data_IF_541431197575
#
_entry.id   IF_541431197575
#
_cell.length_a   1.000
_cell.length_b   1.000
_cell.length_c   1.000
_cell.angle_alpha   90.00
_cell.angle_beta   90.00
_cell.angle_gamma   90.00
#
_symmetry.space_group_name_H-M   'P 1'
#
loop_
_entity.id
_entity.type
_entity.pdbx_description
1 polymer ?
#
# COMPACT_ATOMS: atom_id res chain seq x y z
N UNK A 1 35.09 -0.66 14.24
CA UNK A 1 33.86 -1.22 14.66
C UNK A 1 32.52 0.09 14.40
N UNK A 2 33.02 1.55 13.32
CA UNK A 2 32.38 1.89 13.06
C UNK A 2 31.32 1.91 11.98
N UNK A 3 31.33 1.10 10.91
CA UNK A 3 31.13 0.90 9.46
C UNK A 3 29.52 -0.01 10.29
N UNK A 4 29.53 -0.72 10.82
CA UNK A 4 28.41 -1.75 11.47
C UNK A 4 27.48 -1.00 11.18
N UNK A 5 27.68 0.29 12.33
CA UNK A 5 26.57 0.89 13.07
C UNK A 5 26.03 1.92 11.50
N UNK A 6 26.77 2.37 11.12
CA UNK A 6 25.88 3.16 9.77
C UNK A 6 25.40 2.29 8.62
N UNK A 7 25.90 1.30 8.60
CA UNK A 7 24.45 -0.11 7.46
C UNK A 7 23.52 -0.08 8.09
N UNK A 8 23.24 -0.52 9.91
CA UNK A 8 22.42 -0.75 10.12
C UNK A 8 21.15 0.20 10.12
N UNK A 9 21.95 0.99 10.49
CA UNK A 9 20.74 2.49 10.40
C UNK A 9 20.48 3.28 8.94
N UNK A 10 21.04 2.88 7.85
CA UNK A 10 20.68 2.93 6.62
C UNK A 10 19.59 2.15 6.11
N UNK A 11 19.42 1.17 6.63
CA UNK A 11 18.68 -0.10 5.72
C UNK A 11 17.83 0.15 7.10
N UNK A 12 17.43 0.39 8.36
CA UNK A 12 16.17 0.44 9.07
C UNK A 12 15.87 1.48 8.40
N UNK A 13 16.39 2.95 8.18
CA UNK A 13 15.67 4.05 7.33
C UNK A 13 14.73 3.46 5.48
N UNK A 14 15.60 2.83 5.11
CA UNK A 14 14.98 1.80 4.17
C UNK A 14 14.06 1.43 4.35
N UNK A 15 14.10 0.55 4.72
CA UNK A 15 12.82 -0.23 5.70
C UNK A 15 11.64 1.28 6.08
N UNK A 16 11.76 1.44 6.76
CA UNK A 16 10.98 2.48 7.12
C UNK A 16 10.28 3.41 5.82
N UNK A 17 10.99 3.55 4.73
CA UNK A 17 10.35 4.11 4.03
C UNK A 17 9.59 3.17 3.15
N UNK A 18 9.98 1.70 3.11
CA UNK A 18 8.99 0.88 2.17
C UNK A 18 7.96 0.84 2.84
N UNK A 19 7.69 0.69 4.21
CA UNK A 19 6.35 0.29 5.04
C UNK A 19 5.68 1.40 4.88
N UNK A 20 6.25 3.03 4.84
CA UNK A 20 5.43 4.21 4.32
C UNK A 20 4.83 3.95 2.84
N UNK A 21 5.60 3.57 2.09
CA UNK A 21 5.28 3.43 0.57
C UNK A 21 3.99 2.07 0.71
N UNK A 22 4.00 1.13 1.42
CA UNK A 22 3.08 0.32 1.20
C UNK A 22 1.40 0.79 1.57
N UNK A 23 2.24 1.76 3.15
CA UNK A 23 0.64 2.43 2.95
C UNK A 23 -0.01 3.51 2.34
N UNK A 24 0.84 4.02 1.68
CA UNK A 24 0.56 4.82 0.61
C UNK A 24 -0.41 4.14 -0.78
N UNK A 25 0.41 2.92 -0.93
CA UNK A 25 -0.08 2.15 -1.99
C UNK A 25 -1.94 1.39 -1.53
N UNK A 26 -1.58 0.97 -0.42
CA UNK A 26 -2.84 0.81 0.58
C UNK A 26 -4.15 1.64 0.04
N UNK A 27 -3.76 3.18 0.72
CA UNK A 27 -4.39 4.18 0.74
C UNK A 27 -5.02 4.56 -1.21
N UNK A 28 -4.23 4.19 -2.32
CA UNK A 28 -4.26 4.49 -3.35
C UNK A 28 -5.33 3.46 -3.87
N UNK A 29 -4.63 2.27 -3.82
CA UNK A 29 -5.55 1.33 -4.21
C UNK A 29 -6.87 0.98 -3.25
N UNK A 30 -7.40 1.74 -2.21
CA UNK A 30 -8.89 1.88 -1.65
C UNK A 30 -9.60 3.36 -2.66
N UNK A 31 -8.70 4.14 -3.67
CA UNK A 31 -9.46 4.75 -4.35
C UNK A 31 -10.13 3.73 -5.82
N UNK A 32 -9.04 2.68 -6.04
CA UNK A 32 -9.30 1.93 -7.41
C UNK A 32 -10.46 0.74 -7.09
N UNK A 33 -10.85 0.75 -5.82
CA UNK A 33 -11.52 -0.48 -5.25
C UNK A 33 -13.13 0.03 -5.23
N UNK A 34 -13.20 1.27 -5.36
CA UNK A 34 -14.52 2.03 -4.82
C UNK A 34 -15.70 1.76 -6.08
N UNK A 35 -16.50 1.16 -6.17
CA UNK A 35 -17.23 0.70 -7.45
C UNK A 35 -18.13 1.98 -8.11
N UNK A 36 -18.11 3.18 -7.47
CA UNK A 36 -19.10 4.28 -7.55
C UNK A 36 -17.23 5.32 -7.94
N UNK A 37 -16.41 4.89 -8.40
CA UNK A 37 -15.37 6.12 -9.06
C UNK A 37 -16.25 7.73 -9.71
N UNK A 38 -15.66 8.56 -9.24
CA UNK A 38 -15.79 9.93 -9.78
C UNK A 38 -14.63 10.08 -11.16
N UNK A 39 -15.81 10.88 -11.97
CA UNK A 39 -14.89 11.28 -13.08
C UNK A 39 -13.67 11.77 -12.58
N UNK A 40 -14.18 12.88 -11.87
CA UNK A 40 -12.60 13.80 -11.24
C UNK A 40 -11.85 13.37 -10.15
N UNK A 41 -10.84 13.25 -10.08
CA UNK A 41 -9.98 12.70 -9.18
C UNK A 41 -9.92 13.71 -7.89
N UNK A 42 -10.11 12.81 -6.65
CA UNK A 42 -10.68 13.90 -5.36
C UNK A 42 -8.89 13.80 -5.08
N UNK A 43 -9.14 15.55 -4.16
CA UNK A 43 -8.23 16.25 -3.53
C UNK A 43 -7.00 14.98 -2.91
N UNK A 44 -7.79 14.16 -2.42
CA UNK A 44 -7.00 13.42 -1.41
C UNK A 44 -6.45 12.25 -2.16
N UNK A 45 -6.85 11.92 -3.55
CA UNK A 45 -6.48 10.94 -4.14
C UNK A 45 -4.93 11.83 -4.77
N UNK A 46 -5.25 12.88 -5.76
CA UNK A 46 -4.32 13.49 -6.53
C UNK A 46 -3.13 13.47 -5.09
N UNK A 47 -3.06 14.18 -4.07
CA UNK A 47 -2.57 14.26 -2.79
C UNK A 47 -1.63 12.73 -2.79
N UNK A 48 -2.42 12.09 -2.12
CA UNK A 48 -1.58 10.38 -2.52
C UNK A 48 -0.68 9.98 -3.73
N UNK A 49 -1.06 10.43 -4.89
CA UNK A 49 -0.37 10.21 -6.07
C UNK A 49 0.85 10.87 -6.01
N UNK A 50 0.73 12.15 -5.64
CA UNK A 50 1.48 13.08 -5.58
C UNK A 50 3.00 12.40 -4.45
N UNK A 51 2.03 11.89 -3.25
CA UNK A 51 3.08 11.40 -2.34
C UNK A 51 3.98 10.19 -2.88
N UNK A 52 3.34 8.96 -3.71
CA UNK A 52 3.60 7.82 -4.14
C UNK A 52 4.55 8.24 -5.21
N UNK A 53 4.38 9.34 -6.25
CA UNK A 53 5.18 9.88 -7.37
C UNK A 53 6.96 10.58 -7.20
N UNK A 54 6.56 11.35 -5.54
CA UNK A 54 7.88 11.82 -4.84
C UNK A 54 8.92 11.05 -4.62
N UNK A 55 8.25 9.72 -3.59
CA UNK A 55 8.41 8.51 -3.40
C UNK A 55 9.99 7.89 -4.53
N UNK A 56 9.14 7.85 -5.28
CA UNK A 56 8.89 6.27 -6.31
C UNK A 56 9.73 6.83 -7.94
N UNK A 57 9.27 8.22 -8.23
CA UNK A 57 9.58 8.40 -9.68
C UNK A 57 10.34 9.89 -9.58
N UNK A 58 10.67 9.86 -10.79
CA UNK A 58 12.09 11.06 -11.76
C UNK A 58 10.71 12.06 -12.25
N UNK A 59 9.95 12.65 -11.72
CA UNK A 59 9.38 13.40 -12.81
C UNK A 59 9.34 14.64 -13.19
N UNK A 60 8.84 14.84 -14.83
CA UNK A 60 8.44 16.31 -15.05
C UNK A 60 7.25 15.94 -15.96
N UNK A 61 6.41 16.31 -15.82
CA UNK A 61 4.88 16.23 -16.62
C UNK A 61 4.86 17.59 -17.44
N UNK A 62 5.86 17.85 -18.60
CA UNK A 62 5.94 19.26 -19.12
C UNK A 62 6.59 18.82 -20.92
N UNK A 63 6.11 18.29 -21.52
CA UNK A 63 6.66 18.71 -23.08
C UNK A 63 5.49 18.02 -23.97
N UNK A 64 4.54 18.40 -23.70
CA UNK A 64 3.47 18.44 -25.40
C UNK A 64 2.68 19.63 -25.18
N UNK A 65 3.15 20.75 -26.32
CA UNK A 65 2.39 21.53 -26.83
C UNK A 65 3.61 22.18 -27.14
N UNK A 66 3.26 22.92 -28.69
CA UNK A 66 4.24 23.69 -29.16
C UNK A 66 3.83 25.50 -29.42
N UNK A 67 4.34 25.94 -28.45
CA UNK A 67 4.20 27.03 -29.30
C UNK A 67 5.09 28.23 -28.19
N UNK A 68 5.90 29.73 -29.30
CA UNK A 68 6.83 30.10 -29.31
C UNK A 68 6.73 31.30 -28.17
N UNK A 69 7.84 31.94 -28.12
CA UNK A 69 7.97 33.53 -27.30
C UNK A 69 8.15 33.52 -25.92
N UNK A 70 8.99 34.40 -25.49
CA UNK A 70 10.57 34.65 -25.06
C UNK A 70 11.44 35.21 -24.55
N UNK A 71 12.81 34.98 -24.40
CA UNK A 71 13.10 35.07 -23.39
C UNK A 71 13.49 36.41 -22.59
N UNK A 72 13.39 36.33 -21.33
CA UNK A 72 14.32 37.59 -20.30
C UNK A 72 14.56 36.83 -18.87
N UNK A 73 15.93 37.29 -18.06
CA UNK A 73 16.89 36.84 -17.69
C UNK A 73 16.52 36.57 -15.91
N UNK A 74 17.16 34.82 -15.29
CA UNK A 74 18.21 34.90 -14.30
C UNK A 74 17.61 35.45 -13.05
N UNK A 75 17.07 34.95 -12.10
CA UNK A 75 17.21 34.76 -10.83
C UNK A 75 17.30 33.30 -10.54
N UNK A 76 18.49 33.37 -9.60
CA UNK A 76 18.96 32.13 -8.91
C UNK A 76 17.77 32.07 -7.62
N UNK A 77 17.07 31.39 -7.64
CA UNK A 77 17.02 31.35 -5.97
C UNK A 77 16.72 29.25 -5.65
N UNK A 78 17.84 29.40 -5.56
CA UNK A 78 18.10 27.87 -4.68
C UNK A 78 16.51 27.46 -4.27
N UNK A 79 17.32 25.92 -3.80
CA UNK A 79 16.26 25.10 -3.04
C UNK A 79 15.25 24.49 -4.00
N UNK A 80 15.99 23.34 -5.00
CA UNK A 80 15.12 22.13 -5.26
C UNK A 80 15.47 20.73 -4.50
N UNK A 81 14.50 20.23 -3.68
CA UNK A 81 14.67 19.14 -3.32
C UNK A 81 13.65 18.60 -4.21
N UNK A 82 14.05 17.70 -5.51
CA UNK A 82 13.02 16.55 -5.62
C UNK A 82 14.27 15.51 -6.41
N UNK A 83 13.59 14.17 -6.06
CA UNK A 83 13.84 13.15 -7.19
C UNK A 83 14.22 11.86 -6.67
N UNK A 84 14.75 11.27 -5.47
CA UNK A 84 15.75 10.13 -4.93
C UNK A 84 15.53 9.71 -3.53
N UNK A 85 14.38 10.34 -2.53
CA UNK A 85 14.85 9.63 -1.50
C UNK A 85 15.34 8.20 -1.07
N UNK A 86 14.39 7.42 -1.71
CA UNK A 86 14.35 5.75 -1.61
C UNK A 86 15.49 5.50 -2.19
N UNK A 87 15.82 6.57 -3.82
CA UNK A 87 16.53 5.20 -4.70
C UNK A 87 18.33 5.60 -4.10
N UNK A 88 18.34 7.36 -3.57
CA UNK A 88 19.50 7.72 -2.64
C UNK A 88 19.98 7.02 -1.63
N UNK A 89 19.05 6.62 -0.35
CA UNK A 89 19.40 5.39 0.38
C UNK A 89 20.17 4.09 -0.41
N UNK A 90 19.57 3.45 -1.54
CA UNK A 90 19.94 2.18 -2.09
C UNK A 90 21.09 2.50 -2.97
N UNK A 91 21.46 3.77 -3.12
CA UNK A 91 22.45 4.21 -3.19
C UNK A 91 23.97 4.14 -2.25
N UNK A 92 23.65 4.86 -1.22
CA UNK A 92 24.26 4.74 0.06
C UNK A 92 24.33 3.81 0.43
N UNK A 93 23.57 2.66 0.25
CA UNK A 93 23.85 1.32 0.72
C UNK A 93 25.12 0.64 -0.12
N UNK A 94 24.81 0.56 -1.35
CA UNK A 94 25.71 0.27 -2.59
C UNK A 94 27.19 0.88 -2.02
N UNK A 95 27.47 1.95 -2.33
CA UNK A 95 28.65 2.64 -1.79
C UNK A 95 29.64 2.04 -0.30
N UNK A 96 28.55 2.28 0.53
CA UNK A 96 28.82 1.23 1.89
C UNK A 96 28.80 -0.08 1.78
N UNK A 97 28.33 -1.15 0.69
CA UNK A 97 29.14 -1.94 1.17
C UNK A 97 30.40 -2.25 0.05
N UNK A 98 30.21 -1.43 -1.12
CA UNK A 98 31.60 -1.15 -1.65
C UNK A 98 33.08 -1.09 -0.75
N UNK A 99 32.71 -0.41 -0.07
CA UNK A 99 33.89 0.27 1.05
C UNK A 99 34.02 -0.42 1.88
N UNK A 100 33.73 -2.16 1.75
CA UNK A 100 33.83 -2.67 2.91
C UNK A 100 35.28 -3.99 1.90
N UNK A 101 36.00 -4.90 3.09
CA UNK A 101 37.23 -5.18 2.54
C UNK A 101 36.80 -6.56 2.08
N UNK A 102 37.35 -7.19 0.67
CA UNK A 102 36.75 -8.22 0.15
C UNK A 102 37.30 -9.62 1.11
N UNK A 103 36.29 -10.46 0.75
CA UNK A 103 35.37 -10.50 0.03
C UNK A 103 33.84 -9.98 0.37
N UNK A 104 32.92 -9.47 -0.29
CA UNK A 104 31.63 -8.81 0.12
C UNK A 104 30.42 -9.69 1.24
N UNK A 105 30.17 -8.90 2.26
CA UNK A 105 29.02 -9.41 2.78
C UNK A 105 27.95 -9.75 1.95
N UNK A 106 28.12 -11.20 1.89
CA UNK A 106 26.71 -11.94 0.90
C UNK A 106 25.18 -11.69 1.37
N UNK A 107 25.42 -11.12 2.83
CA UNK A 107 23.92 -11.22 3.44
C UNK A 107 23.58 -9.89 2.98
N UNK A 108 24.43 -8.39 2.66
CA UNK A 108 24.28 -7.18 2.87
C UNK A 108 23.82 -6.75 1.29
N UNK A 109 24.43 -7.63 0.57
CA UNK A 109 24.21 -7.89 -1.23
C UNK A 109 23.03 -8.02 -1.25
N UNK A 110 22.49 -9.36 -0.50
CA UNK A 110 21.33 -9.86 -1.07
C UNK A 110 20.38 -8.86 -0.44
N UNK A 111 20.26 -8.39 0.65
CA UNK A 111 19.43 -7.12 1.38
C UNK A 111 18.83 -6.25 0.31
N UNK A 112 20.47 -5.96 -0.28
CA UNK A 112 20.89 -4.73 -1.47
C UNK A 112 19.94 -4.77 -2.79
N UNK A 113 19.63 -6.11 -3.33
CA UNK A 113 19.28 -6.69 -4.08
C UNK A 113 17.75 -6.60 -3.77
N UNK A 114 17.28 -7.23 -2.85
CA UNK A 114 15.79 -6.96 -2.10
C UNK A 114 15.10 -6.10 -2.23
N UNK A 115 15.66 -5.02 -1.70
CA UNK A 115 14.88 -3.18 -1.47
C UNK A 115 15.51 -3.25 -2.80
N UNK A 116 16.13 -3.26 -4.16
CA UNK A 116 16.06 -2.65 -5.70
C UNK A 116 14.87 -3.28 -6.32
N UNK A 117 14.95 -4.43 -6.02
CA UNK A 117 13.42 -5.58 -6.62
C UNK A 117 12.24 -4.58 -6.46
N UNK A 118 12.42 -4.46 -4.87
CA UNK A 118 10.62 -3.78 -4.53
C UNK A 118 10.89 -2.52 -4.90
N UNK A 119 11.57 -1.50 -5.19
CA UNK A 119 11.41 -0.85 -5.49
C UNK A 119 10.60 -0.75 -7.03
N UNK A 120 11.49 -1.77 -7.90
CA UNK A 120 10.75 -1.93 -9.46
C UNK A 120 9.64 -2.31 -9.14
N UNK A 121 9.39 -3.39 -8.36
CA UNK A 121 8.02 -4.30 -8.03
C UNK A 121 6.87 -2.81 -8.11
N UNK A 122 6.94 -1.81 -6.81
CA UNK A 122 6.26 -0.64 -6.14
C UNK A 122 6.37 0.39 -7.70
N UNK A 123 7.31 0.66 -8.70
CA UNK A 123 6.67 1.61 -9.79
C UNK A 123 5.99 0.80 -10.64
N UNK A 124 6.04 -0.46 -10.65
CA UNK A 124 4.96 -1.23 -12.00
C UNK A 124 3.81 -1.41 -11.73
N UNK A 125 3.51 -1.28 -9.81
CA UNK A 125 2.17 -1.39 -9.27
C UNK A 125 1.68 0.14 -9.49
N UNK A 126 2.22 1.05 -8.96
CA UNK A 126 2.10 2.33 -9.41
C UNK A 126 1.14 2.78 -10.51
N UNK A 127 2.01 2.09 -12.15
CA UNK A 127 1.86 2.25 -13.21
C UNK A 127 0.87 1.53 -13.54
N UNK A 128 0.24 0.49 -12.91
CA UNK A 128 -1.05 -0.57 -13.22
C UNK A 128 -1.95 -0.19 -12.49
N UNK A 129 -1.96 0.26 -11.17
CA UNK A 129 -2.99 1.17 -10.42
C UNK A 129 -3.74 2.54 -11.10
N UNK A 130 -2.82 3.38 -11.63
CA UNK A 130 -2.94 4.21 -12.33
C UNK A 130 -3.70 4.05 -14.01
N UNK A 131 -3.41 3.15 -14.80
CA UNK A 131 -3.98 3.06 -15.73
C UNK A 131 -5.07 1.99 -15.50
N UNK A 132 -5.27 1.71 -14.66
CA UNK A 132 -6.72 0.92 -13.87
C UNK A 132 -7.48 1.98 -13.77
N UNK A 133 -7.37 3.00 -13.04
CA UNK A 133 -8.01 4.20 -12.32
C UNK A 133 -8.48 5.13 -13.40
N UNK A 134 -7.66 5.28 -14.11
CA UNK A 134 -7.86 6.21 -16.11
C UNK A 134 -9.01 5.21 -16.11
N UNK A 135 -8.64 4.25 -16.68
CA UNK A 135 -9.80 3.27 -17.38
C UNK A 135 -11.43 3.21 -16.61
N UNK A 136 -11.35 3.24 -15.26
CA UNK A 136 -12.35 3.15 -14.68
C UNK A 136 -12.90 4.42 -14.76
N UNK A 137 -12.20 5.32 -14.67
CA UNK A 137 -13.29 7.13 -14.89
C UNK A 137 -13.72 6.85 -16.90
N UNK A 138 -12.71 6.30 -17.36
CA UNK A 138 -13.25 6.39 -19.03
C UNK A 138 -14.31 5.70 -18.88
N UNK A 139 -14.50 4.38 -17.95
CA UNK A 139 -16.21 3.66 -18.42
C UNK A 139 -16.81 4.70 -17.49
N UNK A 140 -16.37 4.79 -16.58
CA UNK A 140 -17.58 6.10 -15.76
C UNK A 140 -18.30 7.15 -16.35
N UNK A 141 -17.31 7.98 -17.16
CA UNK A 141 -17.60 9.02 -17.95
C UNK A 141 -18.49 8.93 -19.23
N UNK A 142 -17.77 7.42 -19.88
CA UNK A 142 -18.82 7.11 -20.73
C UNK A 142 -20.13 6.66 -20.52
N UNK A 143 -20.60 5.91 -19.61
CA UNK A 143 -22.01 5.23 -18.91
C UNK A 143 -22.70 6.32 -18.25
N UNK A 144 -22.04 7.80 -18.14
CA UNK A 144 -22.89 9.10 -17.27
C UNK A 144 -23.45 9.38 -19.15
N UNK A 145 -22.51 9.27 -19.74
CA UNK A 145 -23.23 9.91 -21.35
C UNK A 145 -23.72 9.14 -21.95
N UNK A 146 -23.82 7.78 -21.95
CA UNK A 146 -24.74 6.74 -22.62
C UNK A 146 -26.10 6.86 -21.81
N UNK A 147 -26.22 7.22 -20.10
CA UNK A 147 -27.45 7.34 -19.20
C UNK A 147 -28.09 8.41 -19.57
N UNK A 148 -27.10 9.36 -20.26
CA UNK A 148 -28.10 10.39 -20.52
C UNK A 148 -28.88 10.62 -21.60
N UNK A 149 -27.79 9.83 -22.53
CA UNK A 149 -28.70 9.81 -24.06
C UNK A 149 -29.64 8.85 -23.76
N UNK A 150 -29.69 7.88 -23.34
CA UNK A 150 -30.91 6.79 -23.25
C UNK A 150 -31.84 7.56 -22.08
N UNK A 151 -32.13 8.17 -21.33
CA UNK A 151 -32.86 9.17 -20.60
C UNK A 151 -33.40 10.21 -21.46
N UNK A 152 -32.79 10.77 -22.15
CA UNK A 152 -33.21 11.66 -22.87
C UNK A 152 -34.44 11.17 -24.45
N UNK A 153 -33.52 10.20 -24.78
CA UNK A 153 -34.28 9.67 -25.61
C UNK A 153 -35.69 8.75 -25.15
N UNK A 154 -35.24 8.14 -23.75
CA UNK A 154 -36.77 7.63 -23.39
C UNK A 154 -37.70 8.46 -23.05
N UNK A 155 -37.53 9.58 -22.64
CA UNK A 155 -38.36 10.90 -22.57
C UNK A 155 -39.10 11.59 -23.68
N UNK A 156 -37.93 11.60 -24.75
CA UNK A 156 -38.30 11.80 -26.12
C UNK A 156 -39.64 10.62 -26.74
N UNK A 157 -39.03 10.00 -26.48
CA UNK A 157 -40.00 8.66 -27.00
C UNK A 157 -41.46 8.82 -26.60
N UNK A 158 -41.39 8.58 -25.16
CA UNK A 158 -42.15 9.09 -24.01
C UNK A 158 -42.79 9.73 -23.50
N UNK A 159 -43.22 11.19 -24.50
CA UNK A 159 -44.00 12.55 -23.68
C UNK A 159 -44.95 12.47 -23.17
N UNK A 160 -46.48 11.13 -23.44
CA UNK A 160 -47.46 10.99 -22.99
C UNK A 160 -47.24 10.87 -21.33
N UNK A 161 -46.05 9.97 -20.71
CA UNK A 161 -46.42 9.64 -19.25
C UNK A 161 -46.61 10.86 -18.48
N UNK A 162 -46.68 12.33 -18.87
CA UNK A 162 -46.80 12.93 -17.43
C UNK A 162 -48.42 13.81 -18.09
N UNK A 163 -48.92 13.15 -19.41
CA UNK A 163 -50.48 13.62 -19.47
C UNK A 163 -51.86 13.45 -18.88
N UNK A 164 -51.91 13.79 -17.56
CA UNK A 164 -53.42 13.67 -17.44
C UNK A 164 -54.79 12.69 -17.71
N UNK A 165 -54.52 13.09 -19.29
CA UNK A 165 -55.31 12.19 -20.17
C UNK A 165 -55.23 11.34 -20.93
N UNK A 166 -53.89 10.45 -20.47
CA UNK A 166 -53.21 9.22 -20.91
C UNK A 166 -54.09 7.84 -20.62
N UNK A 167 -54.65 7.03 -21.72
CA UNK A 167 -55.27 5.85 -21.21
C UNK A 167 -54.39 5.25 -20.44
N UNK A 168 -55.21 4.46 -18.90
CA UNK A 168 -55.14 3.83 -18.10
C UNK A 168 -54.27 2.73 -17.89
N UNK A 169 -54.67 2.02 -19.14
CA UNK A 169 -54.13 0.35 -19.42
C UNK A 169 -52.34 0.83 -20.18
N UNK A 170 -51.85 1.87 -20.53
CA UNK A 170 -50.67 2.25 -21.64
C UNK A 170 -49.91 2.58 -20.32
N UNK A 171 -50.13 2.83 -19.56
CA UNK A 171 -49.54 3.71 -18.01
C UNK A 171 -48.75 2.46 -17.01
N UNK A 172 -50.12 1.31 -17.52
CA UNK A 172 -49.55 0.37 -16.45
C UNK A 172 -48.84 -0.42 -17.00
N UNK A 173 -49.38 -0.82 -18.13
CA UNK A 173 -48.25 -1.67 -19.32
C UNK A 173 -46.42 -1.13 -19.52
N UNK A 174 -46.46 0.05 -19.39
CA UNK A 174 -45.48 0.97 -19.47
C UNK A 174 -44.69 0.50 -18.04
N UNK A 175 -45.24 0.53 -17.17
CA UNK A 175 -44.95 0.33 -15.43
C UNK A 175 -44.49 -0.85 -15.28
N UNK A 176 -44.95 -1.84 -15.67
CA UNK A 176 -44.99 -3.13 -15.88
C UNK A 176 -43.32 -3.61 -16.77
N UNK A 177 -43.39 -3.08 -17.79
CA UNK A 177 -41.72 -2.85 -18.65
C UNK A 177 -40.96 -2.18 -18.04
N UNK A 178 -41.10 -1.01 -17.62
CA UNK A 178 -39.86 -0.82 -17.06
C UNK A 178 -39.21 -1.51 -15.74
N UNK A 179 -40.36 -1.99 -14.55
CA UNK A 179 -40.36 -2.70 -13.56
C UNK A 179 -39.59 -3.68 -14.25
N UNK A 180 -39.67 -4.33 -15.24
CA UNK A 180 -38.92 -5.66 -15.73
C UNK A 180 -37.55 -5.38 -15.97
N UNK A 181 -37.59 -4.04 -16.79
CA UNK A 181 -35.84 -3.39 -16.57
C UNK A 181 -35.14 -3.42 -15.64
N UNK A 182 -35.55 -2.89 -14.33
CA UNK A 182 -35.08 -3.02 -13.44
C UNK A 182 -34.93 -4.48 -12.09
N UNK A 183 -35.62 -5.03 -12.58
CA UNK A 183 -35.47 -6.50 -12.69
C UNK A 183 -34.22 -6.82 -12.75
N UNK A 184 -34.21 -6.65 -14.30
CA UNK A 184 -32.98 -7.45 -15.34
C UNK A 184 -31.92 -6.62 -14.87
N UNK A 185 -31.67 -5.30 -14.59
CA UNK A 185 -30.30 -4.57 -14.04
C UNK A 185 -30.08 -5.33 -12.35
N UNK A 186 -31.33 -5.18 -11.47
CA UNK A 186 -30.93 -5.98 -10.47
C UNK A 186 -30.10 -7.38 -10.20
N UNK A 187 -30.54 -8.24 -11.41
CA UNK A 187 -30.14 -9.87 -11.94
C UNK A 187 -28.63 -9.52 -11.83
N UNK A 188 -28.34 -8.85 -13.16
CA UNK A 188 -26.85 -8.54 -13.13
C UNK A 188 -25.88 -7.89 -12.42
N UNK A 189 -26.80 -7.24 -12.07
CA UNK A 189 -25.49 -6.79 -10.39
C UNK A 189 -25.14 -7.86 -9.19
N UNK A 190 -26.77 -8.86 -9.56
CA UNK A 190 -26.59 -9.90 -8.56
C UNK A 190 -25.13 -11.00 -8.90
N UNK A 191 -25.46 -11.26 -9.84
CA UNK A 191 -24.32 -11.89 -10.74
C UNK A 191 -22.69 -10.98 -10.76
N UNK A 192 -23.21 -9.49 -10.53
CA UNK A 192 -21.54 -9.21 -10.50
C UNK A 192 -21.24 -9.48 -9.25
N UNK A 193 -21.86 -9.42 -8.30
CA UNK A 193 -21.44 -9.39 -6.55
C UNK A 193 -20.77 -10.81 -6.59
N UNK A 194 -21.92 -11.88 -7.09
CA UNK A 194 -21.50 -13.29 -6.84
C UNK A 194 -20.11 -13.54 -7.81
N UNK A 195 -19.98 -13.38 -8.75
CA UNK A 195 -18.47 -13.22 -9.49
C UNK A 195 -17.51 -12.38 -8.67
N UNK A 196 -17.99 -11.51 -7.94
CA UNK A 196 -16.75 -10.62 -6.90
C UNK A 196 -16.27 -11.54 -6.12
N UNK A 197 -17.45 -12.51 -4.91
CA UNK A 197 -17.67 -13.05 -3.86
C UNK A 197 -16.71 -14.38 -4.56
N UNK A 198 -17.10 -14.94 -5.52
CA UNK A 198 -16.03 -16.05 -6.39
C UNK A 198 -14.54 -15.70 -5.91
N UNK A 199 -14.16 -14.71 -7.05
CA UNK A 199 -12.72 -13.93 -7.03
C UNK A 199 -12.32 -13.25 -5.53
N UNK A 200 -12.58 -12.98 -4.49
CA UNK A 200 -12.49 -13.31 -3.26
C UNK A 200 -12.36 -14.21 -2.17
N UNK A 201 -13.08 -15.27 -2.62
CA UNK A 201 -12.99 -16.97 -1.93
C UNK A 201 -11.69 -17.46 -2.47
N UNK A 202 -11.18 -17.49 -3.81
CA UNK A 202 -10.06 -17.66 -4.65
C UNK A 202 -8.71 -16.85 -3.85
N UNK A 203 -8.97 -15.93 -3.56
CA UNK A 203 -8.24 -14.84 -2.78
C UNK A 203 -7.88 -15.11 -1.92
N UNK A 204 -8.87 -15.86 -0.96
CA UNK A 204 -8.27 -15.90 0.46
C UNK A 204 -7.69 -17.61 0.85
N UNK A 205 -7.58 -18.21 -0.64
CA UNK A 205 -6.90 -19.57 -0.83
C UNK A 205 -5.75 -19.13 -1.26
N UNK A 206 -5.60 -18.10 -2.30
CA UNK A 206 -4.50 -17.97 -2.23
C UNK A 206 -3.41 -16.94 -0.94
N UNK A 207 -4.06 -16.29 -0.25
CA UNK A 207 -3.64 -15.82 0.87
C UNK A 207 -3.40 -17.08 2.09
N UNK A 208 -4.11 -18.16 1.91
CA UNK A 208 -3.82 -18.95 3.20
C UNK A 208 -2.59 -19.90 2.62
N UNK A 209 -2.09 -19.95 1.25
CA UNK A 209 -1.03 -20.76 0.86
C UNK A 209 -0.06 -19.64 1.20
N UNK A 210 -0.08 -18.17 1.00
CA UNK A 210 0.60 -17.27 0.96
C UNK A 210 0.90 -17.76 2.70
N UNK A 211 -0.06 -17.33 3.64
CA UNK A 211 0.38 -17.16 5.50
C UNK A 211 1.17 -19.06 5.60
N UNK A 212 0.81 -20.07 5.21
CA UNK A 212 1.63 -21.50 4.97
C UNK A 212 3.26 -20.84 4.72
N UNK A 213 3.07 -20.49 3.43
CA UNK A 213 4.55 -20.02 3.29
C UNK A 213 5.46 -19.37 3.77
N UNK A 214 4.75 -18.13 4.79
CA UNK A 214 5.36 -17.26 5.93
C UNK A 214 5.82 -17.86 6.89
N UNK A 215 4.90 -19.13 7.49
CA UNK A 215 4.86 -19.94 8.71
C UNK A 215 6.53 -20.46 8.11
N UNK A 216 6.07 -21.04 7.33
CA UNK A 216 7.58 -22.20 6.86
C UNK A 216 8.21 -21.33 6.91
N UNK A 217 8.97 -20.04 6.35
CA UNK A 217 9.88 -19.40 6.84
C UNK A 217 10.44 -18.99 7.92
N UNK A 218 9.13 -18.36 8.80
CA UNK A 218 9.85 -17.63 9.89
C UNK A 218 9.58 -18.87 10.82
N UNK A 219 9.62 -20.62 11.11
CA UNK A 219 9.70 -21.63 11.23
C UNK A 219 11.00 -21.80 10.69
N UNK A 220 11.28 -21.94 9.57
CA UNK A 220 12.76 -21.78 9.18
C UNK A 220 13.84 -20.90 9.66
N UNK A 221 13.30 -19.36 10.06
CA UNK A 221 14.32 -18.49 10.22
C UNK A 221 14.27 -18.84 11.81
N UNK A 222 13.65 -18.98 12.86
CA UNK A 222 13.56 -19.44 13.85
C UNK A 222 14.81 -20.61 14.56
N UNK A 223 14.63 -21.83 13.37
CA UNK A 223 15.28 -22.91 13.53
C UNK A 223 16.69 -22.54 13.30
N UNK A 224 16.96 -21.60 11.77
CA UNK A 224 18.21 -20.76 11.62
C UNK A 224 18.82 -19.58 12.77
N UNK A 225 18.41 -19.24 14.46
CA UNK A 225 18.81 -18.91 15.20
C UNK A 225 18.71 -19.86 16.05
N UNK A 226 19.67 -20.65 16.56
CA UNK A 226 20.28 -21.33 17.41
C UNK A 226 20.95 -20.35 18.94
N UNK A 227 20.07 -20.16 19.95
CA UNK A 227 20.29 -19.60 20.99
C UNK A 227 19.39 -18.45 21.77
N UNK A 228 17.98 -18.36 21.43
CA UNK A 228 17.39 -17.35 21.91
C UNK A 228 16.79 -18.25 23.34
N UNK A 229 17.42 -19.11 23.72
CA UNK A 229 16.76 -19.98 24.91
C UNK A 229 18.08 -19.77 25.33
N UNK A 230 19.38 -19.98 24.72
CA UNK A 230 20.67 -19.74 25.64
C UNK A 230 20.94 -17.93 26.24
N UNK A 231 20.41 -17.44 24.71
CA UNK A 231 20.22 -15.83 25.73
C UNK A 231 19.46 -15.45 26.58
N UNK A 232 18.40 -15.84 26.96
CA UNK A 232 17.30 -16.05 28.03
C UNK A 232 18.02 -16.93 29.16
N UNK A 233 18.20 -17.76 29.05
CA UNK A 233 18.65 -18.21 30.40
C UNK A 233 20.31 -17.71 30.65
N UNK A 234 20.60 -16.40 29.94
CA UNK A 234 22.03 -15.74 30.24
C UNK A 234 21.77 -14.86 31.03
N UNK A 235 20.47 -13.78 30.52
CA UNK A 235 19.69 -12.89 30.75
C UNK A 235 19.24 -13.47 32.66
N UNK A 236 18.80 -14.51 32.68
CA UNK A 236 18.08 -14.91 33.92
C UNK A 236 18.84 -15.23 34.81
N UNK A 237 20.38 -16.08 34.46
CA UNK A 237 21.18 -16.30 35.75
C UNK A 237 21.90 -15.05 36.25
N UNK A 238 22.13 -14.34 35.80
CA UNK A 238 22.71 -12.88 36.72
C UNK A 238 21.37 -12.37 37.57
N UNK A 239 19.90 -12.05 36.88
CA UNK A 239 19.08 -11.37 38.22
C UNK A 239 18.95 -12.71 38.83
N UNK A 240 18.74 -14.28 38.74
CA UNK A 240 18.82 -15.20 39.89
C UNK A 240 20.28 -15.03 40.92
N UNK A 241 21.08 -14.67 40.41
CA UNK A 241 22.74 -14.65 41.32
C UNK A 241 22.11 -13.76 42.10
N UNK A 242 22.21 -12.48 41.68
CA UNK A 242 21.81 -10.94 42.46
C UNK A 242 20.70 -10.97 43.77
N UNK A 243 19.72 -12.20 43.44
CA UNK A 243 18.26 -12.23 44.56
C UNK A 243 18.85 -13.24 45.44
N UNK A 244 19.41 -14.14 44.88
CA UNK A 244 20.16 -15.07 46.05
C UNK A 244 21.48 -14.48 46.98
N UNK A 245 22.00 -13.45 46.68
CA UNK A 245 23.23 -12.89 47.30
C UNK A 245 22.45 -11.70 48.26
N UNK A 246 21.29 -11.04 47.80
CA UNK A 246 20.45 -10.21 48.88
C UNK A 246 19.23 -11.08 49.77
N UNK A 247 18.91 -12.26 49.26
CA UNK A 247 18.05 -12.62 49.70
C UNK A 247 19.20 -13.40 51.26
N UNK A 248 20.36 -14.03 51.17
CA UNK A 248 20.85 -14.35 51.57
C UNK A 248 21.52 -13.19 52.85
N UNK A 249 21.85 -11.99 52.79
CA UNK A 249 22.19 -11.17 53.12
C UNK A 249 21.02 -10.79 54.07
N UNK A 250 19.84 -10.78 53.97
CA UNK A 250 18.70 -10.18 54.30
C UNK A 250 18.45 -11.86 55.22
N UNK A 251 18.52 -13.14 55.58
CA UNK A 251 18.33 -13.90 55.71
C UNK A 251 18.98 -13.89 57.35
N UNK A 252 20.87 -13.79 57.02
CA UNK A 252 21.79 -13.76 57.74
C UNK A 252 21.37 -12.65 58.93
N UNK A 253 21.36 -11.57 58.67
CA UNK A 253 20.20 -10.10 59.08
C UNK A 253 20.05 -10.74 60.05
N UNK A 254 18.45 -10.84 59.47
CA UNK A 254 17.55 -11.33 60.25
C UNK A 254 17.51 -12.83 61.19
N UNK A 255 18.53 -13.51 61.35
CA UNK A 255 19.06 -14.49 62.14
C UNK A 255 19.56 -14.16 63.39
N UNK A 256 21.09 -13.13 62.88
CA UNK A 256 21.78 -12.47 63.77
C UNK A 256 20.73 -11.64 64.78
N UNK A 257 19.97 -10.98 64.70
CA UNK A 257 19.05 -10.44 64.90
C UNK A 257 18.10 -11.03 66.11
N UNK A 258 17.23 -11.97 65.69
CA UNK A 258 17.38 -12.91 66.33
C UNK A 258 17.54 -13.73 67.58
N UNK A 259 18.98 -14.15 67.22
CA UNK A 259 19.96 -14.56 67.91
C UNK A 259 20.38 -13.91 69.19
N UNK A 260 20.75 -12.74 68.85
CA UNK A 260 21.25 -11.54 69.85
C UNK A 260 20.41 -10.78 70.71
N UNK A 261 18.60 -11.03 70.31
CA UNK A 261 17.56 -10.46 71.31
C UNK A 261 16.96 -11.43 71.56
#
# INVERSE_FOLDING_TARGET
MASQGSWAQVRQQARAQETQTEALFHTYAQFASTTDIDPEPSDEEQRTEEQLNEILEKVPPSSLSPDPQPISPIHQTNTLPPRHQRSALLQHLARLLDSEPTPPSALKSTNLARHREILQQHRTELSRLKSSLATARDRANLLSNVRRDISAYRSAQNPNSQNPNSDPHASEAEYMLGERGRLDNSHSMMDSVLSQAYATNESFGLQRETLSSIQRRITGAAAQVPGINGLMQRIGSKKRRDGIILGGLIGVCCLLLLWFW
#
